data_IF_787247143466
#
_entry.id   IF_787247143466
#
_cell.length_a   1.000
_cell.length_b   1.000
_cell.length_c   1.000
_cell.angle_alpha   90.00
_cell.angle_beta   90.00
_cell.angle_gamma   90.00
#
_symmetry.space_group_name_H-M   'P 1'
#
loop_
_entity.id
_entity.type
_entity.pdbx_description
1 polymer ?
#
# COMPACT_ATOMS: atom_id res chain seq x y z
N UNK A 1 47.00 14.52 -8.34
CA UNK A 1 47.10 16.12 -8.89
C UNK A 1 46.56 15.46 -10.22
N UNK A 2 45.27 15.86 -10.30
CA UNK A 2 44.40 15.86 -12.04
C UNK A 2 44.78 16.89 -12.68
N UNK A 3 45.24 16.42 -14.02
CA UNK A 3 45.67 17.68 -15.24
C UNK A 3 44.45 18.39 -15.72
N UNK A 4 45.03 19.91 -15.98
CA UNK A 4 43.46 20.47 -16.16
C UNK A 4 43.03 19.65 -17.86
N UNK A 5 44.20 18.98 -18.60
CA UNK A 5 43.67 18.81 -19.88
C UNK A 5 42.80 17.37 -19.43
N UNK A 6 42.65 16.73 -18.69
CA UNK A 6 41.66 15.19 -18.33
C UNK A 6 40.27 15.66 -17.71
N UNK A 7 39.77 16.41 -17.05
CA UNK A 7 38.70 16.83 -16.59
C UNK A 7 37.70 16.98 -17.91
N UNK A 8 37.94 17.04 -18.90
CA UNK A 8 36.26 16.18 -19.56
C UNK A 8 36.23 14.65 -19.98
N UNK A 9 37.26 13.58 -19.72
CA UNK A 9 37.34 12.33 -19.70
C UNK A 9 37.11 12.16 -18.25
N UNK A 10 37.67 12.61 -16.83
CA UNK A 10 37.04 12.63 -15.77
C UNK A 10 35.53 12.80 -15.31
N UNK A 11 35.34 13.46 -16.11
CA UNK A 11 33.37 14.25 -16.25
C UNK A 11 32.39 13.20 -16.93
N UNK A 12 33.11 13.09 -17.99
CA UNK A 12 32.64 11.69 -18.73
C UNK A 12 32.18 10.42 -18.04
N UNK A 13 32.98 9.97 -17.20
CA UNK A 13 33.23 8.97 -16.67
C UNK A 13 32.26 8.90 -15.14
N UNK A 14 32.39 10.07 -14.78
CA UNK A 14 31.49 10.89 -13.28
C UNK A 14 30.26 10.75 -13.38
N UNK A 15 29.77 11.11 -14.44
CA UNK A 15 28.52 11.46 -14.71
C UNK A 15 27.57 10.63 -15.84
N UNK A 16 28.18 9.72 -15.89
CA UNK A 16 27.66 8.20 -16.89
C UNK A 16 26.85 8.74 -17.54
N UNK A 17 27.63 9.94 -18.98
CA UNK A 17 26.67 10.13 -20.10
C UNK A 17 25.58 11.15 -20.22
N UNK A 18 25.68 11.41 -18.90
CA UNK A 18 24.95 12.55 -18.41
C UNK A 18 25.25 14.17 -18.60
N UNK A 19 24.30 13.82 -20.21
CA UNK A 19 24.18 15.75 -20.86
C UNK A 19 23.22 16.48 -20.17
N UNK A 20 23.47 17.82 -19.82
CA UNK A 20 22.37 19.13 -19.81
C UNK A 20 22.30 19.09 -20.84
N UNK A 21 20.60 19.08 -20.49
CA UNK A 21 19.61 19.37 -21.68
C UNK A 21 19.70 20.77 -21.80
N UNK A 22 19.70 21.38 -23.44
CA UNK A 22 19.43 22.23 -23.82
C UNK A 22 18.65 23.55 -23.09
N UNK A 23 17.46 23.02 -22.22
CA UNK A 23 16.85 24.05 -21.37
C UNK A 23 17.54 24.24 -20.74
N UNK A 24 18.28 23.54 -19.77
CA UNK A 24 19.38 24.18 -18.46
C UNK A 24 20.41 24.95 -18.73
N UNK A 25 21.04 25.18 -20.13
CA UNK A 25 21.89 26.33 -20.59
C UNK A 25 21.27 27.41 -20.92
N UNK A 26 20.28 27.52 -21.27
CA UNK A 26 19.49 28.77 -21.76
C UNK A 26 19.08 29.73 -20.80
N UNK A 27 18.79 28.67 -19.38
CA UNK A 27 18.39 29.48 -17.85
C UNK A 27 19.43 30.41 -17.55
N UNK A 28 20.79 29.77 -17.67
CA UNK A 28 21.74 30.65 -17.07
C UNK A 28 22.25 31.55 -17.94
N UNK A 29 21.53 32.46 -18.60
CA UNK A 29 22.11 33.41 -19.82
C UNK A 29 21.12 34.61 -19.82
N UNK A 30 20.25 34.81 -18.50
CA UNK A 30 19.72 36.41 -18.31
C UNK A 30 20.31 37.02 -17.72
N UNK A 31 20.96 37.94 -18.16
CA UNK A 31 21.30 39.15 -17.80
C UNK A 31 20.49 40.04 -17.45
N UNK A 32 19.96 40.41 -15.90
CA UNK A 32 19.15 41.87 -15.68
C UNK A 32 19.32 42.92 -16.48
N UNK A 33 18.29 43.54 -17.50
CA UNK A 33 18.62 44.73 -17.94
C UNK A 33 18.43 45.75 -16.72
N UNK A 34 19.68 46.88 -16.79
CA UNK A 34 19.30 48.04 -16.50
C UNK A 34 18.18 48.83 -16.61
N UNK A 35 17.51 48.99 -16.09
CA UNK A 35 16.52 50.27 -16.43
C UNK A 35 16.83 51.37 -15.47
N UNK A 36 17.13 52.19 -16.47
CA UNK A 36 17.21 53.74 -15.83
C UNK A 36 16.11 54.88 -16.40
N UNK A 37 16.04 55.81 -15.13
CA UNK A 37 14.57 56.53 -15.53
C UNK A 37 14.09 56.31 -14.46
N UNK A 38 12.84 57.32 -14.17
CA UNK A 38 12.07 58.03 -13.26
C UNK A 38 11.00 57.01 -12.32
N UNK A 39 11.23 56.10 -12.65
CA UNK A 39 10.62 54.83 -11.96
C UNK A 39 11.15 54.56 -11.01
N UNK A 40 11.83 54.90 -10.03
CA UNK A 40 12.62 54.68 -8.72
C UNK A 40 11.52 55.42 -7.51
N UNK A 41 11.07 56.20 -8.37
CA UNK A 41 10.39 57.44 -7.20
C UNK A 41 8.83 56.69 -6.83
N UNK A 42 8.33 56.01 -8.17
CA UNK A 42 6.96 55.30 -8.33
C UNK A 42 7.13 54.07 -7.29
N UNK A 43 8.28 53.21 -7.73
CA UNK A 43 9.21 51.83 -7.22
C UNK A 43 9.04 51.81 -5.42
N UNK A 44 9.63 53.20 -5.19
CA UNK A 44 9.62 53.54 -4.05
C UNK A 44 7.97 53.63 -3.08
N UNK A 45 7.18 54.33 -3.85
CA UNK A 45 6.07 54.24 -3.15
C UNK A 45 5.17 53.27 -2.98
N UNK A 46 5.32 52.64 -4.19
CA UNK A 46 4.61 51.23 -4.39
C UNK A 46 5.06 50.14 -3.11
N UNK A 47 6.86 50.23 -2.64
CA UNK A 47 7.15 49.67 -2.32
C UNK A 47 7.14 49.74 -0.92
N UNK A 48 6.80 51.30 -0.61
CA UNK A 48 6.16 51.95 0.69
C UNK A 48 4.89 51.42 1.51
N UNK A 49 3.59 51.11 0.31
CA UNK A 49 2.77 51.11 0.61
C UNK A 49 2.30 49.49 0.03
N UNK A 50 3.26 48.46 0.06
CA UNK A 50 3.49 47.12 0.08
C UNK A 50 3.57 46.60 1.42
N UNK A 51 4.69 47.38 2.03
CA UNK A 51 5.32 47.39 3.69
C UNK A 51 4.36 47.72 4.68
N UNK A 52 3.42 48.91 4.58
CA UNK A 52 2.50 49.18 4.85
C UNK A 52 1.53 48.17 5.16
N UNK A 53 0.97 48.13 3.84
CA UNK A 53 0.02 47.13 3.87
C UNK A 53 -0.15 45.79 4.56
N UNK A 54 1.41 44.58 4.22
CA UNK A 54 1.68 43.60 5.14
C UNK A 54 2.03 43.99 6.36
N UNK A 55 1.99 44.96 6.79
CA UNK A 55 2.39 45.39 8.02
C UNK A 55 1.29 45.10 8.97
N UNK A 56 0.18 45.77 8.10
CA UNK A 56 -1.29 45.72 8.20
C UNK A 56 -2.04 44.33 8.42
N UNK A 57 -1.54 43.56 7.25
CA UNK A 57 -1.94 41.88 7.31
C UNK A 57 -1.15 41.53 8.87
N UNK A 58 -0.36 42.12 9.40
CA UNK A 58 0.36 40.53 10.18
C UNK A 58 0.01 40.57 11.27
N UNK A 59 -0.61 42.08 11.86
CA UNK A 59 -1.13 42.50 13.54
C UNK A 59 -2.67 41.88 13.46
N UNK A 60 -3.08 41.27 11.86
CA UNK A 60 -4.51 40.26 11.92
C UNK A 60 -3.76 39.06 12.00
N UNK A 61 -3.70 38.63 13.60
CA UNK A 61 -3.88 37.21 13.80
C UNK A 61 -4.33 36.28 13.30
N UNK A 62 -3.61 35.60 12.19
CA UNK A 62 -4.02 34.11 11.65
C UNK A 62 -3.50 33.29 12.61
N UNK A 63 -4.53 32.43 12.81
CA UNK A 63 -4.14 30.92 13.66
C UNK A 63 -3.13 30.40 12.80
N UNK A 64 -1.96 30.48 13.73
CA UNK A 64 -0.48 29.84 13.37
C UNK A 64 -0.98 28.42 13.35
N UNK A 65 -0.91 27.80 11.80
CA UNK A 65 -1.31 26.21 11.63
C UNK A 65 0.16 25.91 12.48
N UNK A 66 -0.25 24.83 13.41
CA UNK A 66 0.47 24.27 14.27
C UNK A 66 1.23 23.31 13.42
N UNK A 67 1.83 23.12 12.59
CA UNK A 67 2.37 21.86 11.71
C UNK A 67 2.25 20.95 12.67
N UNK A 68 1.74 19.72 13.12
CA UNK A 68 2.35 18.84 14.12
C UNK A 68 3.61 18.51 14.35
N UNK A 69 4.45 18.97 15.30
CA UNK A 69 6.21 18.67 15.41
C UNK A 69 5.69 17.35 16.20
N UNK A 70 6.34 16.13 14.96
CA UNK A 70 6.80 15.03 16.34
C UNK A 70 7.85 15.34 16.88
N UNK A 71 7.44 14.90 17.91
CA UNK A 71 8.90 14.83 19.50
C UNK A 71 8.99 13.62 18.78
N UNK A 72 10.22 13.36 17.96
CA UNK A 72 10.62 12.09 18.09
C UNK A 72 12.20 12.42 19.52
N UNK A 73 11.54 11.34 20.75
CA UNK A 73 12.67 10.86 21.10
C UNK A 73 13.88 10.40 20.97
N UNK A 74 14.96 10.65 20.81
CA UNK A 74 16.08 9.82 20.52
C UNK A 74 16.94 8.71 21.39
N UNK A 75 16.64 7.46 20.85
CA UNK A 75 17.60 6.66 21.66
C UNK A 75 19.17 6.51 21.13
N UNK A 76 19.60 6.76 21.95
CA UNK A 76 21.02 7.09 22.42
C UNK A 76 21.50 7.95 22.51
N UNK A 77 22.90 8.06 23.52
CA UNK A 77 23.70 9.35 23.87
C UNK A 77 24.61 9.54 22.59
N UNK A 78 24.75 11.01 22.28
CA UNK A 78 24.99 11.57 21.12
C UNK A 78 26.26 11.67 20.57
N UNK A 79 26.85 10.42 21.67
CA UNK A 79 28.69 10.89 21.42
C UNK A 79 29.69 9.89 20.24
N UNK A 80 28.42 9.08 19.74
CA UNK A 80 28.84 8.04 18.95
C UNK A 80 28.70 7.84 17.06
N UNK A 81 27.86 9.06 16.51
CA UNK A 81 27.30 9.05 15.64
C UNK A 81 29.12 9.61 14.80
N UNK A 82 29.35 8.77 13.73
CA UNK A 82 30.62 9.16 13.07
C UNK A 82 29.64 10.62 12.05
N UNK A 83 31.39 11.49 11.77
CA UNK A 83 30.86 12.35 11.29
C UNK A 83 30.19 12.50 9.81
N UNK A 84 28.90 12.94 9.04
CA UNK A 84 28.86 12.83 8.04
C UNK A 84 27.43 11.55 8.05
N UNK A 85 26.81 11.00 8.87
CA UNK A 85 25.29 10.64 9.43
C UNK A 85 24.44 11.30 8.76
N UNK A 86 23.68 11.05 7.69
CA UNK A 86 22.17 11.29 7.04
C UNK A 86 21.49 11.67 7.76
N UNK A 87 20.35 11.79 8.12
CA UNK A 87 19.16 11.43 8.92
C UNK A 87 18.23 11.04 7.40
N UNK A 88 17.28 10.56 8.29
CA UNK A 88 15.71 10.24 7.00
C UNK A 88 15.44 11.86 6.81
N UNK A 89 15.44 12.40 7.64
CA UNK A 89 14.73 13.88 7.11
C UNK A 89 15.57 14.74 5.56
N UNK A 90 17.11 14.14 5.40
CA UNK A 90 17.34 14.73 4.62
C UNK A 90 17.75 13.78 2.88
N UNK A 91 16.23 13.31 2.75
CA UNK A 91 15.52 12.76 1.56
C UNK A 91 15.36 14.17 0.48
N UNK A 92 15.95 14.83 -0.29
CA UNK A 92 15.66 15.42 -1.15
C UNK A 92 13.78 15.21 -1.10
N UNK A 93 13.12 15.88 -2.10
CA UNK A 93 11.68 16.21 -1.92
C UNK A 93 11.57 15.59 -3.59
N UNK A 94 10.80 14.50 -4.09
CA UNK A 94 10.51 13.60 -5.02
C UNK A 94 11.65 12.36 -4.70
N UNK A 95 12.59 12.19 -3.59
CA UNK A 95 12.92 10.86 -3.29
C UNK A 95 12.30 9.74 -3.09
N UNK A 96 11.03 10.19 -2.36
CA UNK A 96 9.52 9.23 -2.25
C UNK A 96 9.33 9.03 -4.24
N UNK A 97 10.11 8.09 -4.87
CA UNK A 97 9.33 7.33 -5.61
C UNK A 97 8.37 6.45 -5.07
N UNK A 98 6.92 6.36 -4.68
CA UNK A 98 6.36 5.26 -5.04
C UNK A 98 6.31 5.02 -6.01
N UNK A 99 6.82 3.40 -6.65
CA UNK A 99 6.67 2.79 -7.41
C UNK A 99 5.19 2.65 -7.86
N UNK A 100 5.13 3.58 -8.94
CA UNK A 100 3.65 2.88 -9.64
C UNK A 100 3.93 1.93 -10.58
N UNK A 101 4.03 0.57 -9.95
CA UNK A 101 4.11 -0.63 -10.03
C UNK A 101 2.30 -0.84 -11.56
N UNK A 102 3.57 -1.19 -12.58
CA UNK A 102 1.93 -1.28 -13.47
C UNK A 102 1.18 -2.11 -12.92
N UNK A 103 -0.14 -1.83 -13.43
CA UNK A 103 -1.47 -2.05 -13.10
C UNK A 103 -1.07 -3.56 -13.70
N UNK A 104 -1.59 -4.23 -12.69
CA UNK A 104 -1.34 -6.41 -12.99
C UNK A 104 -2.03 -6.45 -13.87
N UNK A 105 -1.90 -7.49 -15.19
CA UNK A 105 -2.76 -7.44 -16.49
C UNK A 105 -3.58 -8.42 -15.98
N UNK A 106 -4.06 -8.44 -14.63
CA UNK A 106 -4.68 -9.88 -13.96
C UNK A 106 -5.93 -9.02 -13.51
N UNK A 107 -7.28 -8.94 -14.19
CA UNK A 107 -8.36 -8.64 -12.80
C UNK A 107 -8.94 -8.75 -11.97
N UNK A 108 -7.85 -8.02 -10.49
CA UNK A 108 -7.80 -8.61 -9.53
C UNK A 108 -9.38 -8.46 -8.48
N UNK A 109 -9.76 -9.29 -7.40
CA UNK A 109 -10.98 -9.05 -7.02
C UNK A 109 -10.80 -8.49 -5.73
N UNK A 110 -9.97 -7.94 -5.40
CA UNK A 110 -9.83 -6.36 -4.32
C UNK A 110 -10.81 -5.26 -4.63
N UNK A 111 -11.35 -5.04 -4.29
CA UNK A 111 -11.69 -3.07 -3.86
C UNK A 111 -10.74 -2.34 -4.00
N UNK A 112 -10.70 -1.51 -5.11
CA UNK A 112 -9.64 -0.25 -5.17
C UNK A 112 -10.16 0.41 -4.08
N UNK A 113 -8.60 1.07 -3.18
CA UNK A 113 -8.92 2.90 -2.46
C UNK A 113 -9.03 3.62 -3.30
N UNK A 114 -9.75 4.45 -2.91
CA UNK A 114 -10.05 5.84 -3.06
C UNK A 114 -9.42 6.75 -2.86
N UNK A 115 -8.42 7.19 -1.92
CA UNK A 115 -7.17 7.75 -1.30
C UNK A 115 -6.07 7.57 -0.81
N UNK A 116 -5.53 5.86 -1.32
CA UNK A 116 -4.41 5.43 -1.07
C UNK A 116 -4.47 4.33 -0.04
N UNK A 117 -5.17 4.31 0.92
CA UNK A 117 -6.25 3.55 1.62
C UNK A 117 -6.68 2.29 0.91
N UNK A 118 -6.78 1.16 1.24
CA UNK A 118 -7.29 -0.46 0.87
C UNK A 118 -9.02 0.30 1.82
N UNK A 119 -10.36 -0.35 1.09
CA UNK A 119 -11.17 -0.26 1.96
C UNK A 119 -11.19 -1.94 2.88
N UNK A 120 -10.63 -1.74 4.36
CA UNK A 120 -10.80 -2.35 5.66
C UNK A 120 -11.28 -2.77 6.73
N UNK A 121 -11.14 -3.72 7.13
CA UNK A 121 -11.75 -4.14 8.27
C UNK A 121 -10.61 -4.46 9.38
N UNK A 122 -10.34 -3.73 9.96
CA UNK A 122 -9.70 -4.30 11.89
C UNK A 122 -10.65 -5.36 12.65
N UNK A 123 -10.69 -6.17 12.95
CA UNK A 123 -10.77 -7.36 13.34
C UNK A 123 -10.34 -7.88 14.53
N UNK A 124 -10.27 -7.95 15.76
CA UNK A 124 -9.41 -8.81 16.79
C UNK A 124 -7.64 -9.01 16.31
N UNK A 125 -7.02 -7.38 15.73
CA UNK A 125 -6.09 -7.58 15.01
C UNK A 125 -5.79 -8.10 13.83
N UNK A 126 -6.85 -8.75 13.08
CA UNK A 126 -6.86 -8.78 11.93
C UNK A 126 -7.15 -8.12 10.38
N UNK A 127 -7.04 -8.21 9.85
CA UNK A 127 -7.13 -6.99 8.46
C UNK A 127 -7.73 -7.94 7.55
N UNK A 128 -9.08 -7.13 6.97
CA UNK A 128 -9.83 -7.85 6.16
C UNK A 128 -10.02 -6.84 5.39
N UNK A 129 -10.17 -7.25 3.44
CA UNK A 129 -10.10 -6.33 2.54
C UNK A 129 -11.10 -6.35 1.63
N UNK A 130 -12.27 -5.51 1.54
CA UNK A 130 -13.39 -5.71 0.43
C UNK A 130 -13.18 -6.01 -0.74
N UNK A 131 -14.05 -7.03 -0.86
CA UNK A 131 -14.14 -8.20 -1.99
C UNK A 131 -15.14 -7.10 -3.09
N UNK A 132 -14.69 -7.06 -4.58
CA UNK A 132 -15.65 -6.57 -5.53
C UNK A 132 -16.09 -7.42 -5.89
N UNK A 133 -16.64 -8.87 -5.67
CA UNK A 133 -17.79 -9.66 -6.18
C UNK A 133 -17.76 -10.58 -5.34
N UNK A 134 -18.62 -11.10 -4.97
CA UNK A 134 -20.07 -10.77 -5.20
C UNK A 134 -20.63 -9.67 -4.43
N UNK A 135 -21.62 -9.21 -5.11
CA UNK A 135 -22.09 -7.53 -4.40
C UNK A 135 -23.21 -8.06 -3.08
N UNK A 136 -23.64 -8.73 -3.01
CA UNK A 136 -24.28 -9.42 -2.03
C UNK A 136 -24.39 -10.55 -1.77
N UNK A 137 -23.98 -11.27 -0.33
CA UNK A 137 -23.43 -12.04 0.47
C UNK A 137 -24.68 -12.87 1.73
N UNK A 138 -25.65 -11.58 1.92
CA UNK A 138 -26.64 -11.72 2.85
C UNK A 138 -27.00 -13.46 3.22
N UNK A 139 -27.33 -14.49 1.84
CA UNK A 139 -26.96 -15.90 2.36
C UNK A 139 -26.41 -16.55 2.66
N UNK A 140 -25.02 -16.31 2.71
CA UNK A 140 -23.70 -16.69 3.53
C UNK A 140 -23.42 -16.65 4.95
N UNK A 141 -24.12 -15.52 5.52
CA UNK A 141 -24.03 -14.65 6.84
C UNK A 141 -24.13 -15.51 7.82
N UNK A 142 -22.88 -16.38 8.57
CA UNK A 142 -22.99 -16.90 9.81
C UNK A 142 -23.14 -15.96 11.37
N UNK A 143 -22.79 -16.23 12.18
CA UNK A 143 -22.68 -15.41 13.47
C UNK A 143 -22.13 -14.32 13.35
N UNK A 144 -23.07 -13.05 14.28
CA UNK A 144 -21.48 -12.11 14.54
C UNK A 144 -20.83 -12.75 15.20
N UNK A 145 -19.31 -11.76 15.04
CA UNK A 145 -18.55 -11.42 15.42
C UNK A 145 -17.51 -10.58 16.28
N UNK A 146 -17.83 -9.42 16.02
CA UNK A 146 -18.50 -8.05 16.44
C UNK A 146 -18.79 -6.91 15.74
N UNK A 147 -18.46 -5.82 16.66
CA UNK A 147 -19.20 -4.98 15.71
C UNK A 147 -18.12 -3.40 16.12
N UNK A 148 -18.20 -2.35 14.90
CA UNK A 148 -17.45 -1.62 14.53
C UNK A 148 -17.58 -0.44 15.42
N UNK A 149 -16.37 -0.27 16.34
CA UNK A 149 -16.39 0.57 17.19
C UNK A 149 -16.60 2.47 16.54
N UNK A 150 -15.68 2.09 15.42
CA UNK A 150 -15.38 3.33 15.01
C UNK A 150 -15.03 3.43 13.64
N UNK A 151 -15.37 4.77 12.75
CA UNK A 151 -15.16 4.27 10.85
C UNK A 151 -14.16 5.45 10.96
N UNK A 152 -13.19 5.22 10.33
CA UNK A 152 -11.99 5.92 10.17
C UNK A 152 -11.10 5.67 8.82
N UNK A 153 -10.24 6.43 8.24
CA UNK A 153 -9.54 6.01 7.07
C UNK A 153 -8.56 5.41 6.97
N UNK A 154 -7.90 5.82 8.44
CA UNK A 154 -6.66 4.81 8.53
C UNK A 154 -6.47 3.81 9.97
N UNK A 155 -7.28 2.71 9.61
CA UNK A 155 -7.54 1.77 10.80
C UNK A 155 -6.19 1.25 11.24
N UNK A 156 -5.37 1.14 10.57
CA UNK A 156 -4.06 0.62 10.85
C UNK A 156 -3.09 1.54 11.71
N UNK A 157 -3.64 2.56 11.97
CA UNK A 157 -2.69 3.20 12.67
C UNK A 157 -3.37 3.26 14.73
N UNK A 158 -4.45 3.43 14.25
CA UNK A 158 -4.96 3.04 15.57
C UNK A 158 -4.46 1.85 16.40
N UNK A 159 -4.32 2.49 17.79
CA UNK A 159 -3.36 1.35 18.77
C UNK A 159 -4.65 0.63 19.94
N UNK A 160 -5.97 0.97 19.48
CA UNK A 160 -6.63 -0.13 20.43
C UNK A 160 -7.18 -1.31 19.79
N UNK A 161 -7.76 -2.34 20.89
CA UNK A 161 -8.52 -3.83 20.33
C UNK A 161 -9.69 -3.68 19.80
N UNK A 162 -10.14 -2.47 19.17
CA UNK A 162 -11.17 -2.53 18.97
C UNK A 162 -11.39 -2.91 17.31
N UNK A 163 -12.94 -3.09 16.92
CA UNK A 163 -13.16 -3.32 15.87
C UNK A 163 -13.57 -2.03 15.20
N UNK A 164 -12.43 -1.60 13.60
CA UNK A 164 -12.51 -0.64 13.03
C UNK A 164 -13.14 -0.69 11.72
N UNK A 165 -12.96 0.14 10.65
CA UNK A 165 -13.42 -0.01 9.57
C UNK A 165 -13.20 1.26 8.59
N UNK A 166 -12.25 1.40 7.46
CA UNK A 166 -12.70 2.48 6.52
C UNK A 166 -13.85 2.43 5.72
N UNK A 167 -14.83 1.68 5.63
CA UNK A 167 -15.91 1.69 4.74
C UNK A 167 -17.25 1.43 5.56
N UNK A 168 -17.64 0.38 6.41
CA UNK A 168 -18.57 0.09 7.40
C UNK A 168 -18.95 0.68 8.37
N UNK A 169 -20.03 1.61 8.43
CA UNK A 169 -20.01 2.42 9.50
C UNK A 169 -20.22 1.77 11.09
N UNK A 170 -19.86 2.93 11.68
CA UNK A 170 -19.62 2.63 13.21
C UNK A 170 -21.32 1.98 13.74
N UNK A 171 -21.41 0.66 14.67
CA UNK A 171 -22.65 0.20 14.91
C UNK A 171 -22.45 -0.57 14.48
N UNK A 172 -22.41 -1.12 13.52
CA UNK A 172 -23.04 -1.99 12.38
C UNK A 172 -21.96 -3.24 12.55
N UNK A 173 -22.29 -4.63 12.60
CA UNK A 173 -21.71 -5.61 12.92
C UNK A 173 -20.87 -6.34 11.84
N UNK A 174 -20.17 -7.15 12.46
CA UNK A 174 -18.99 -7.94 11.30
C UNK A 174 -19.27 -9.57 11.98
N UNK A 175 -19.78 -10.17 10.52
CA UNK A 175 -20.08 -11.63 10.69
C UNK A 175 -19.38 -12.45 10.09
N UNK A 176 -18.95 -13.92 10.47
CA UNK A 176 -18.33 -15.13 10.13
C UNK A 176 -19.43 -15.40 8.98
N UNK A 177 -18.30 -15.67 7.55
CA UNK A 177 -18.89 -16.19 6.88
C UNK A 177 -18.99 -18.42 6.34
N UNK A 178 -20.36 -18.35 6.51
CA UNK A 178 -20.12 -20.04 6.16
C UNK A 178 -19.25 -20.81 5.59
N UNK A 179 -18.46 -22.02 6.26
CA UNK A 179 -17.58 -22.43 5.68
C UNK A 179 -16.22 -21.87 5.00
N UNK A 180 -15.98 -20.20 5.35
CA UNK A 180 -14.70 -19.40 5.43
C UNK A 180 -14.05 -19.66 6.39
N UNK A 181 -14.27 -19.87 7.71
CA UNK A 181 -13.60 -19.51 8.46
C UNK A 181 -13.38 -18.58 9.15
N UNK A 182 -11.83 -18.27 9.33
CA UNK A 182 -11.29 -17.19 9.65
C UNK A 182 -10.40 -16.37 8.39
N UNK A 183 -10.91 -16.87 7.15
CA UNK A 183 -9.96 -16.52 5.63
C UNK A 183 -11.40 -14.99 5.07
N UNK A 184 -12.13 -15.24 5.24
CA UNK A 184 -13.24 -13.53 4.84
C UNK A 184 -14.22 -14.05 5.90
N UNK A 185 -14.87 -12.45 6.29
CA UNK A 185 -16.00 -12.24 6.90
C UNK A 185 -17.03 -10.92 5.96
N UNK A 186 -18.17 -11.05 6.62
CA UNK A 186 -19.10 -10.18 6.02
C UNK A 186 -19.40 -9.09 6.55
N UNK A 187 -19.82 -8.01 6.19
CA UNK A 187 -20.28 -6.85 6.69
C UNK A 187 -21.04 -5.67 5.94
N UNK A 188 -21.77 -4.79 6.60
CA UNK A 188 -23.05 -4.14 5.90
C UNK A 188 -22.55 -2.77 5.17
N UNK A 189 -21.61 -2.78 4.05
CA UNK A 189 -21.56 -1.71 3.13
C UNK A 189 -22.23 -1.26 2.20
N UNK A 190 -23.00 0.15 2.12
CA UNK A 190 -23.69 0.88 1.66
C UNK A 190 -24.89 0.29 1.08
N UNK A 191 -25.27 -0.63 2.36
CA UNK A 191 -26.68 -1.19 2.04
C UNK A 191 -26.97 -2.68 2.19
N UNK A 192 -25.79 -3.10 1.54
CA UNK A 192 -25.64 -4.47 0.88
C UNK A 192 -24.90 -5.37 1.77
N UNK A 193 -24.95 -6.82 1.92
CA UNK A 193 -23.69 -7.17 3.03
C UNK A 193 -22.60 -8.22 2.11
N UNK A 194 -21.14 -7.33 2.30
CA UNK A 194 -20.43 -7.73 1.51
C UNK A 194 -19.31 -8.37 2.05
N UNK A 195 -18.70 -8.96 1.44
CA UNK A 195 -17.50 -9.83 1.72
C UNK A 195 -16.04 -9.05 2.11
N UNK A 196 -15.52 -9.72 3.01
CA UNK A 196 -13.64 -9.12 3.11
C UNK A 196 -13.01 -10.50 3.41
N UNK A 197 -12.26 -10.31 2.27
CA UNK A 197 -11.03 -11.20 2.58
C UNK A 197 -9.87 -11.05 3.48
N UNK A 198 -9.50 -12.11 4.56
CA UNK A 198 -7.73 -11.47 5.38
C UNK A 198 -7.09 -11.52 4.73
N UNK A 199 -6.33 -10.52 5.02
CA UNK A 199 -4.64 -9.83 4.40
C UNK A 199 -3.54 -9.52 5.35
N UNK A 200 -3.27 -9.97 4.89
CA UNK A 200 -1.68 -8.69 5.55
C UNK A 200 -1.73 -7.18 5.09
N UNK A 201 -1.67 -6.58 5.90
CA UNK A 201 -1.86 -5.08 6.14
C UNK A 201 -0.37 -4.33 7.29
N UNK A 202 0.02 -3.44 7.13
CA UNK A 202 1.05 -2.49 8.05
C UNK A 202 1.38 -3.74 8.91
N UNK A 203 2.47 -4.56 7.88
CA UNK A 203 3.35 -5.52 9.02
C UNK A 203 2.71 -6.69 9.38
N UNK A 204 1.04 -6.57 9.73
CA UNK A 204 0.73 -7.41 10.21
C UNK A 204 -0.15 -8.02 9.62
N UNK A 205 -0.39 -10.10 9.73
CA UNK A 205 -0.31 -10.88 9.00
C UNK A 205 -1.42 -12.00 10.18
N UNK A 206 -0.38 -12.71 10.48
CA UNK A 206 -0.65 -13.84 11.34
C UNK A 206 -1.23 -13.36 12.95
N UNK A 207 -2.02 -13.63 13.32
CA UNK A 207 -1.96 -13.43 14.79
C UNK A 207 -1.82 -14.79 15.89
N UNK A 208 -0.95 -14.62 16.90
CA UNK A 208 -0.23 -15.95 17.78
C UNK A 208 0.16 -16.89 16.66
N UNK A 209 -0.27 -18.18 16.70
CA UNK A 209 0.32 -19.60 15.97
C UNK A 209 -0.70 -19.99 14.74
N UNK A 210 -1.22 -19.07 14.36
CA UNK A 210 -1.97 -19.44 13.24
C UNK A 210 -1.58 -19.97 11.85
N UNK A 211 -1.65 -20.12 10.89
CA UNK A 211 -1.09 -21.26 9.96
C UNK A 211 -1.95 -20.59 8.77
N UNK A 212 -1.05 -21.11 7.67
CA UNK A 212 -2.39 -21.00 6.29
C UNK A 212 -3.61 -21.17 6.54
N UNK A 213 -3.99 -22.48 6.66
CA UNK A 213 -5.20 -23.13 7.05
C UNK A 213 -5.89 -22.18 7.58
N UNK A 214 -5.71 -21.41 9.00
CA UNK A 214 -6.63 -20.67 9.56
C UNK A 214 -6.87 -18.81 8.90
N UNK A 215 -6.51 -19.18 7.56
CA UNK A 215 -6.39 -17.87 6.66
C UNK A 215 -7.29 -18.00 5.55
N UNK A 216 -7.06 -18.99 4.98
CA UNK A 216 -7.16 -19.93 3.81
C UNK A 216 -8.40 -20.94 3.56
N UNK A 217 -9.43 -21.12 3.14
CA UNK A 217 -10.38 -22.10 3.67
C UNK A 217 -10.20 -23.34 2.47
N UNK A 218 -10.01 -24.22 2.90
CA UNK A 218 -10.37 -25.57 1.93
C UNK A 218 -11.54 -25.82 1.36
N UNK A 219 -11.75 -26.59 0.15
CA UNK A 219 -12.78 -26.77 -0.67
C UNK A 219 -12.91 -25.79 -1.82
N UNK A 220 -11.82 -25.46 -2.13
CA UNK A 220 -12.35 -24.58 -3.43
C UNK A 220 -12.53 -25.58 -4.78
N UNK A 221 -14.03 -24.89 -5.29
CA UNK A 221 -14.10 -25.29 -6.28
C UNK A 221 -13.50 -25.44 -7.55
N UNK A 222 -12.38 -24.39 -8.06
CA UNK A 222 -12.29 -23.86 -9.36
C UNK A 222 -10.86 -23.22 -8.66
N UNK A 223 -9.39 -22.86 -9.45
CA UNK A 223 -8.61 -22.27 -9.22
C UNK A 223 -7.90 -21.58 -10.70
N UNK A 224 -7.67 -20.32 -10.76
CA UNK A 224 -6.83 -19.85 -11.83
C UNK A 224 -6.09 -19.23 -11.41
N UNK A 225 -4.56 -19.56 -12.13
CA UNK A 225 -3.62 -19.01 -11.77
C UNK A 225 -2.97 -18.07 -12.97
N UNK A 226 -2.68 -17.17 -12.57
CA UNK A 226 -2.31 -16.34 -13.79
C UNK A 226 -1.10 -16.07 -14.86
N UNK A 227 -1.64 -16.51 -15.94
CA UNK A 227 -0.39 -16.76 -16.57
C UNK A 227 0.05 -18.56 -16.77
N UNK A 228 -0.41 -19.38 -16.12
CA UNK A 228 -0.88 -20.35 -16.14
C UNK A 228 -1.65 -21.03 -16.70
N UNK A 229 -3.15 -21.11 -16.21
CA UNK A 229 -4.22 -21.47 -16.33
C UNK A 229 -5.46 -21.76 -15.33
N UNK A 230 -6.37 -22.21 -15.97
CA UNK A 230 -7.65 -22.88 -14.75
C UNK A 230 -7.70 -23.89 -14.51
N UNK A 231 -7.75 -24.44 -13.32
CA UNK A 231 -8.10 -25.68 -13.12
C UNK A 231 -9.77 -25.45 -12.52
N UNK A 232 -11.19 -25.96 -12.90
CA UNK A 232 -11.99 -26.18 -12.63
C UNK A 232 -12.94 -27.74 -12.70
N UNK A 233 -12.09 -28.44 -12.67
CA UNK A 233 -12.13 -30.35 -12.02
C UNK A 233 -11.94 -29.83 -10.49
N UNK A 234 -13.09 -29.90 -9.36
CA UNK A 234 -13.37 -29.49 -8.40
C UNK A 234 -12.57 -30.60 -7.01
N UNK A 235 -12.34 -31.81 -7.91
CA UNK A 235 -10.92 -33.08 -6.91
C UNK A 235 -9.92 -32.45 -7.18
N UNK A 236 -9.29 -31.74 -8.54
CA UNK A 236 -7.67 -31.59 -8.79
C UNK A 236 -7.94 -30.19 -7.81
N UNK A 237 -8.64 -29.22 -8.14
CA UNK A 237 -9.21 -28.23 -7.37
C UNK A 237 -8.58 -28.46 -5.54
N UNK A 238 -9.20 -29.36 -5.09
CA UNK A 238 -9.13 -29.39 -3.73
C UNK A 238 -7.54 -30.00 -3.51
N UNK A 239 -7.21 -31.12 -4.65
CA UNK A 239 -6.00 -31.82 -3.98
C UNK A 239 -4.56 -30.60 -3.81
N UNK A 240 -5.03 -29.88 -5.22
CA UNK A 240 -3.97 -28.73 -5.14
C UNK A 240 -3.98 -27.60 -4.20
N UNK A 241 -5.30 -27.49 -3.50
CA UNK A 241 -5.25 -26.61 -2.16
C UNK A 241 -4.80 -27.38 -0.84
N UNK A 242 -5.01 -29.40 -0.89
CA UNK A 242 -4.26 -29.75 -0.18
C UNK A 242 -2.78 -29.80 0.29
N UNK A 243 -1.96 -29.58 -0.96
CA UNK A 243 -0.86 -29.42 -1.62
C UNK A 243 0.10 -28.46 -0.78
N UNK A 244 -1.13 -27.44 -0.81
CA UNK A 244 -1.03 -25.51 -0.60
C UNK A 244 -0.72 -25.67 0.59
N UNK A 245 -1.96 -25.69 1.44
CA UNK A 245 -2.28 -25.88 2.87
C UNK A 245 -1.30 -26.75 3.97
N UNK A 246 -0.54 -28.07 3.02
CA UNK A 246 -0.09 -29.42 3.76
C UNK A 246 1.62 -28.36 3.88
N UNK A 247 1.87 -28.10 2.51
CA UNK A 247 3.47 -27.73 2.12
C UNK A 247 4.24 -26.26 1.89
N UNK A 248 3.03 -25.62 1.85
CA UNK A 248 3.20 -24.12 2.44
C UNK A 248 4.37 -23.77 3.52
N UNK A 249 5.30 -23.42 3.34
CA UNK A 249 6.09 -22.78 4.03
C UNK A 249 6.18 -21.13 4.45
N UNK A 250 6.11 -20.96 5.56
CA UNK A 250 5.59 -19.29 6.04
C UNK A 250 7.13 -18.34 6.22
N UNK A 251 6.93 -17.67 5.41
CA UNK A 251 8.08 -16.66 4.73
C UNK A 251 8.25 -14.76 5.28
N UNK A 252 6.75 -14.74 5.93
CA UNK A 252 7.08 -13.55 6.85
C UNK A 252 5.55 -13.05 6.16
N UNK A 253 5.46 -11.59 6.88
CA UNK A 253 4.05 -10.70 7.05
C UNK A 253 3.80 -9.82 5.61
N UNK A 254 5.13 -10.46 4.87
CA UNK A 254 4.98 -8.78 3.89
C UNK A 254 4.01 -9.48 2.74
N UNK A 255 3.09 -8.62 2.18
CA UNK A 255 2.56 -8.77 0.88
C UNK A 255 2.85 -8.15 -0.10
N UNK A 256 3.35 -8.95 -1.02
CA UNK A 256 4.25 -8.70 -1.88
C UNK A 256 2.67 -9.15 -3.42
N UNK A 257 2.25 -7.71 -3.59
CA UNK A 257 1.25 -7.59 -4.62
C UNK A 257 2.26 -7.42 -5.89
N UNK A 258 1.89 -8.23 -7.15
CA UNK A 258 2.74 -8.78 -8.19
C UNK A 258 1.96 -9.03 -9.43
N UNK A 259 2.79 -8.81 -10.67
CA UNK A 259 2.13 -9.09 -12.13
C UNK A 259 1.29 -10.19 -12.19
N UNK A 260 1.23 -11.08 -10.90
CA UNK A 260 0.71 -12.12 -11.04
C UNK A 260 -0.45 -12.92 -9.44
N UNK A 261 -1.54 -13.26 -10.08
CA UNK A 261 -2.34 -13.81 -8.93
C UNK A 261 -2.86 -15.61 -9.25
N UNK A 262 -3.22 -15.93 -8.10
CA UNK A 262 -3.88 -17.23 -7.96
C UNK A 262 -5.17 -16.84 -7.19
N UNK A 263 -6.73 -17.36 -7.93
CA UNK A 263 -7.93 -16.70 -7.53
C UNK A 263 -8.48 -18.70 -7.60
N UNK A 264 -8.92 -18.39 -6.34
CA UNK A 264 -9.41 -19.23 -5.25
C UNK A 264 -10.87 -19.15 -5.57
N UNK A 265 -11.81 -19.91 -6.30
CA UNK A 265 -13.42 -19.79 -6.50
C UNK A 265 -14.23 -20.77 -5.69
N UNK A 266 -14.52 -20.76 -4.66
CA UNK A 266 -15.26 -21.72 -3.83
C UNK A 266 -17.13 -21.92 -4.33
N UNK A 267 -17.36 -23.15 -3.97
CA UNK A 267 -18.65 -23.34 -4.20
C UNK A 267 -20.15 -22.57 -3.90
N UNK A 268 -19.86 -21.47 -2.72
CA UNK A 268 -20.78 -20.57 -2.28
C UNK A 268 -20.38 -19.44 -2.97
N UNK A 269 -19.74 -19.41 -4.56
CA UNK A 269 -19.28 -18.36 -5.33
C UNK A 269 -18.32 -17.06 -5.17
N UNK A 270 -18.26 -17.36 -3.57
CA UNK A 270 -16.59 -16.53 -3.64
C UNK A 270 -15.30 -16.32 -4.20
N UNK A 271 -14.77 -15.86 -4.72
CA UNK A 271 -13.23 -16.05 -5.19
C UNK A 271 -12.59 -14.97 -4.17
N UNK A 272 -11.73 -15.65 -3.51
CA UNK A 272 -10.09 -14.92 -2.88
C UNK A 272 -9.01 -14.95 -3.48
N UNK A 273 -7.94 -13.89 -3.31
CA UNK A 273 -6.79 -13.84 -3.96
C UNK A 273 -5.71 -14.46 -3.32
N UNK A 274 -4.67 -14.81 -4.08
CA UNK A 274 -3.21 -14.60 -3.15
C UNK A 274 -2.67 -13.99 -4.72
N UNK A 275 -1.81 -13.14 -4.13
CA UNK A 275 -0.67 -12.66 -5.04
C UNK A 275 0.52 -13.60 -5.48
N UNK A 276 0.90 -13.99 -6.40
CA UNK A 276 1.88 -14.75 -6.89
C UNK A 276 3.52 -13.92 -7.38
N UNK A 277 4.09 -14.41 -6.55
CA UNK A 277 5.78 -13.49 -6.68
C UNK A 277 6.75 -15.18 -7.04
N UNK A 278 7.35 -15.56 -8.16
CA UNK A 278 8.04 -17.05 -8.37
C UNK A 278 6.81 -17.95 -7.55
N UNK A 279 7.98 -18.79 -6.37
CA UNK A 279 7.35 -20.22 -5.63
C UNK A 279 6.56 -19.44 -4.57
N UNK A 280 6.18 -18.25 -4.56
CA UNK A 280 5.38 -18.02 -3.23
C UNK A 280 4.21 -16.96 -3.55
N UNK A 281 2.71 -17.58 -2.60
CA UNK A 281 2.13 -16.74 -3.17
C UNK A 281 2.00 -15.85 -1.35
N UNK A 282 1.54 -14.45 -1.39
CA UNK A 282 0.91 -13.72 -0.43
C UNK A 282 -0.55 -13.65 -0.78
N UNK A 283 -1.07 -13.26 0.55
CA UNK A 283 -2.76 -12.62 1.00
C UNK A 283 -2.76 -12.57 2.27
N UNK A 284 -2.85 -13.46 3.43
CA UNK A 284 -2.19 -13.23 4.98
C UNK A 284 -0.91 -13.83 4.74
N UNK A 285 -0.28 -12.79 4.72
CA UNK A 285 1.35 -13.25 4.63
C UNK A 285 1.94 -13.72 3.94
N UNK A 286 3.15 -14.12 3.33
CA UNK A 286 3.79 -14.59 2.47
C UNK A 286 3.65 -16.11 2.72
N UNK A 287 4.44 -16.97 1.67
CA UNK A 287 4.04 -18.62 1.60
C UNK A 287 4.48 -18.89 0.47
N UNK A 288 5.78 -19.78 0.47
CA UNK A 288 6.63 -20.57 -0.17
C UNK A 288 6.00 -22.11 -0.45
N UNK A 289 5.54 -22.08 -1.75
CA UNK A 289 4.64 -23.66 -1.89
C UNK A 289 5.57 -24.13 -3.31
N UNK A 290 6.41 -24.32 -3.95
CA UNK A 290 7.18 -25.26 -4.92
C UNK A 290 6.31 -26.05 -5.62
N UNK A 291 6.31 -26.89 -4.43
CA UNK A 291 4.71 -28.21 -4.99
C UNK A 291 3.93 -27.84 -5.41
N UNK A 292 2.85 -26.68 -5.01
CA UNK A 292 1.96 -26.59 -5.44
C UNK A 292 1.96 -25.64 -6.82
N UNK A 293 2.98 -25.17 -7.06
CA UNK A 293 2.98 -24.21 -8.64
C UNK A 293 3.66 -25.73 -9.46
N UNK A 294 4.17 -26.08 -9.69
CA UNK A 294 4.50 -28.03 -9.65
C UNK A 294 3.36 -28.40 -10.48
N UNK A 295 2.41 -28.88 -9.34
CA UNK A 295 1.25 -29.78 -9.53
C UNK A 295 0.32 -29.02 -10.59
N UNK A 296 -0.04 -27.86 -9.93
CA UNK A 296 -0.51 -26.84 -10.86
C UNK A 296 -0.19 -27.30 -12.48
N UNK A 297 0.88 -26.62 -12.69
CA UNK A 297 1.22 -26.48 -14.09
C UNK A 297 0.68 -28.16 -14.57
N UNK A 298 0.81 -29.23 -14.06
CA UNK A 298 0.41 -30.37 -14.79
C UNK A 298 -1.38 -30.66 -14.60
N UNK A 299 -1.89 -29.87 -13.86
CA UNK A 299 -2.78 -30.02 -13.92
C UNK A 299 -3.77 -28.88 -14.81
N UNK A 300 -2.97 -27.79 -15.17
CA UNK A 300 -3.81 -27.45 -16.20
C UNK A 300 -3.41 -27.03 -17.60
N UNK A 301 -3.08 -28.59 -18.10
CA UNK A 301 -2.28 -28.70 -19.55
C UNK A 301 -3.49 -29.52 -19.81
#
# INVERSE_FOLDING_TARGET
MIRLDQLPQVAEETLGGLRADPGLLNGAARRPARVSGPRRVLAFALSLALVIGLGALTLGRAPSQTIPQVSHQQAGLESSLPEGTRFIADVPQGSLVLSREAAPAYQGVWARGSSGNFPLIRLDGRYYRLLNNPDDISSLTGQALGTVALTTDEPALDRSGETLSSVVKAGESVYALDHMGGGAVGAMVDGRMRAFQRVAFAGLALVGGESLRDTLPGGAHALQLSGVGTVTDPGLASQLMDILISQAVFQGNQLNETGQALLIQYPNGLVLQMAVSGSSLSACGTWSCPAFFEAFRAAAQ
#
